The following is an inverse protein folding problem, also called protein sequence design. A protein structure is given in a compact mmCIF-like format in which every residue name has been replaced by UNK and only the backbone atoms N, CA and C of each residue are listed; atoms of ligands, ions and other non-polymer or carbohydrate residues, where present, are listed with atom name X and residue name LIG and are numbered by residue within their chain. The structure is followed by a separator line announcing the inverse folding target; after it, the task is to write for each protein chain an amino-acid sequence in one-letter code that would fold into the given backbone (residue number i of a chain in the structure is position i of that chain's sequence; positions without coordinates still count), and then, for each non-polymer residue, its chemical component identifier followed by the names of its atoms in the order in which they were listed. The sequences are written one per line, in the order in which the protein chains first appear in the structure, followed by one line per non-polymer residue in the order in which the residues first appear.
data_IF_721922819283
#
_entry.id   IF_721922819283
#
_cell.length_a   1.000
_cell.length_b   1.000
_cell.length_c   1.000
_cell.angle_alpha   90.00
_cell.angle_beta   90.00
_cell.angle_gamma   90.00
#
_symmetry.space_group_name_H-M   'P 1'
#
loop_
_entity.id
_entity.type
_entity.pdbx_description
1 polymer ?
#
# COMPACT_ATOMS: atom_id res chain seq x y z
N UNK A 1 -15.16 -18.23 33.54
CA UNK A 1 -13.93 -17.27 33.07
C UNK A 1 -14.47 -17.32 31.80
N UNK A 2 -15.17 -16.03 30.51
CA UNK A 2 -14.68 -15.70 28.91
C UNK A 2 -13.25 -15.95 29.15
N UNK A 3 -13.28 -16.90 28.43
CA UNK A 3 -11.49 -17.15 27.50
C UNK A 3 -11.64 -15.98 26.69
N UNK A 4 -10.87 -15.25 26.48
CA UNK A 4 -10.97 -14.53 25.31
C UNK A 4 -9.88 -14.87 23.93
N UNK A 5 -10.79 -14.93 22.92
CA UNK A 5 -10.17 -15.53 21.89
C UNK A 5 -9.52 -14.95 20.80
N UNK A 6 -8.84 -15.43 19.72
CA UNK A 6 -8.13 -15.04 18.60
C UNK A 6 -9.21 -13.93 17.67
N UNK A 7 -10.45 -14.49 17.57
CA UNK A 7 -11.34 -14.01 16.27
C UNK A 7 -12.46 -12.77 17.06
N UNK A 8 -12.31 -12.65 18.46
CA UNK A 8 -12.83 -11.52 19.15
C UNK A 8 -11.90 -10.41 18.82
N UNK A 9 -10.46 -10.37 19.20
CA UNK A 9 -9.35 -9.79 18.54
C UNK A 9 -9.25 -9.14 17.10
N UNK A 10 -9.26 -10.11 16.26
CA UNK A 10 -9.81 -9.95 14.97
C UNK A 10 -10.31 -8.88 14.10
N UNK A 11 -12.13 -9.17 14.96
CA UNK A 11 -12.98 -8.48 14.94
C UNK A 11 -13.08 -6.89 14.89
N UNK A 12 -11.69 -6.49 15.82
CA UNK A 12 -11.48 -5.13 16.15
C UNK A 12 -10.77 -4.54 14.84
N UNK A 13 -9.82 -5.17 14.33
CA UNK A 13 -8.84 -4.83 12.80
C UNK A 13 -10.16 -3.64 12.05
N UNK A 14 -9.66 -2.31 11.91
CA UNK A 14 -10.72 -1.74 10.68
C UNK A 14 -11.33 -0.64 11.52
N UNK A 15 -11.68 -0.88 13.19
CA UNK A 15 -12.65 -0.23 13.74
C UNK A 15 -11.95 0.92 14.02
N UNK A 16 -12.63 2.70 14.09
CA UNK A 16 -12.04 3.48 14.85
C UNK A 16 -11.87 2.66 16.61
N UNK A 17 -10.44 3.79 17.01
CA UNK A 17 -10.55 3.55 18.03
C UNK A 17 -11.88 4.30 19.40
N UNK A 18 -12.83 4.76 18.89
CA UNK A 18 -13.51 5.41 19.72
C UNK A 18 -15.36 4.63 19.04
N UNK A 19 -14.68 3.22 18.23
CA UNK A 19 -16.14 2.43 18.08
C UNK A 19 -16.39 2.05 19.88
N UNK A 20 -17.93 2.11 19.79
CA UNK A 20 -18.14 1.12 21.27
C UNK A 20 -18.24 -0.27 21.41
N UNK A 21 -17.91 -1.06 20.49
CA UNK A 21 -16.48 -2.38 20.56
C UNK A 21 -15.57 -2.58 21.08
N UNK A 22 -14.84 -1.51 20.37
CA UNK A 22 -13.89 -1.34 20.77
C UNK A 22 -13.24 -0.59 22.43
N UNK A 23 -14.08 -0.05 22.56
CA UNK A 23 -14.05 0.82 24.15
C UNK A 23 -14.43 -0.68 24.93
N UNK A 24 -15.74 -1.25 24.73
CA UNK A 24 -16.15 -2.23 25.41
C UNK A 24 -15.33 -3.18 25.39
N UNK A 25 -14.63 -3.70 24.39
CA UNK A 25 -13.62 -4.53 24.63
C UNK A 25 -12.41 -4.29 25.42
N UNK A 26 -11.75 -3.02 25.53
CA UNK A 26 -10.84 -2.61 26.50
C UNK A 26 -11.04 -2.52 27.60
N UNK A 27 -12.22 -1.81 28.24
CA UNK A 27 -12.72 -1.91 29.14
C UNK A 27 -13.25 -3.40 30.23
N UNK A 28 -13.81 -4.31 29.03
CA UNK A 28 -13.71 -5.73 29.79
C UNK A 28 -13.01 -6.69 30.39
N UNK A 29 -11.62 -6.50 29.50
CA UNK A 29 -10.56 -6.75 29.86
C UNK A 29 -9.03 -5.69 30.48
N UNK A 30 -9.65 -4.46 30.96
CA UNK A 30 -8.82 -3.97 31.46
C UNK A 30 -7.28 -3.43 31.04
N UNK A 31 -7.54 -3.24 29.86
CA UNK A 31 -6.02 -2.97 28.67
C UNK A 31 -6.06 -1.20 28.60
N UNK A 32 -6.38 -0.42 29.47
CA UNK A 32 -6.46 0.80 29.88
C UNK A 32 -6.87 1.48 28.30
N UNK A 33 -6.51 2.93 28.83
CA UNK A 33 -7.44 4.04 27.59
C UNK A 33 -6.62 4.29 26.15
N UNK A 34 -7.94 3.90 25.15
CA UNK A 34 -7.95 3.60 23.76
C UNK A 34 -7.02 5.46 23.42
N UNK A 35 -6.42 5.22 22.28
CA UNK A 35 -5.87 6.59 21.85
C UNK A 35 -6.87 6.92 20.84
N UNK A 36 -7.71 8.34 21.36
CA UNK A 36 -8.68 8.88 20.66
C UNK A 36 -8.48 9.49 18.88
N UNK A 37 -7.03 9.98 19.13
CA UNK A 37 -6.34 10.85 17.79
C UNK A 37 -5.02 9.68 17.46
N UNK A 38 -4.64 9.48 16.53
CA UNK A 38 -3.16 9.32 16.78
C UNK A 38 -2.24 11.04 15.61
N UNK A 39 -0.85 11.44 16.23
CA UNK A 39 -0.10 12.30 15.86
C UNK A 39 0.83 11.05 15.29
N UNK A 40 1.71 11.98 13.87
CA UNK A 40 2.38 11.12 13.84
C UNK A 40 3.30 10.23 14.27
N UNK A 41 3.59 10.53 15.63
CA UNK A 41 4.99 9.82 16.25
C UNK A 41 4.01 8.55 17.58
N UNK A 42 2.64 8.64 17.23
CA UNK A 42 1.83 7.68 18.39
C UNK A 42 0.99 6.73 17.91
N UNK A 43 1.72 6.06 16.37
CA UNK A 43 1.06 5.09 15.69
C UNK A 43 0.75 3.49 16.22
N UNK A 44 1.24 3.52 17.73
CA UNK A 44 1.28 1.68 18.10
C UNK A 44 1.22 1.85 19.48
N UNK A 45 0.64 0.82 20.47
CA UNK A 45 0.45 0.95 21.67
C UNK A 45 0.73 -0.87 22.00
N UNK A 46 1.89 -0.84 22.97
CA UNK A 46 2.04 -2.63 23.62
C UNK A 46 1.13 -2.42 24.93
N UNK A 47 0.45 -4.08 25.39
CA UNK A 47 -0.13 -3.83 26.39
C UNK A 47 0.49 -5.25 26.79
N UNK A 48 0.98 -5.18 27.97
CA UNK A 48 1.33 -6.47 28.67
C UNK A 48 0.13 -6.52 29.84
N UNK A 49 -1.09 -7.64 29.64
CA UNK A 49 -2.01 -8.21 30.29
C UNK A 49 -2.01 -9.41 30.99
N UNK A 50 -1.69 -8.21 32.22
CA UNK A 50 -1.51 -9.66 33.71
C UNK A 50 -2.43 -10.88 33.66
N UNK A 51 -3.61 -10.25 33.83
CA UNK A 51 -4.94 -11.59 34.15
C UNK A 51 -4.94 -12.09 32.63
N UNK A 52 -4.62 -12.15 31.38
CA UNK A 52 -4.55 -12.49 30.10
C UNK A 52 -3.29 -13.29 30.41
N UNK A 53 -2.25 -13.02 30.74
CA UNK A 53 -1.03 -13.29 30.15
C UNK A 53 -0.83 -13.21 28.71
N UNK A 54 -1.16 -12.05 28.17
CA UNK A 54 -1.02 -12.01 27.07
C UNK A 54 -0.29 -10.35 26.47
N UNK A 55 0.67 -10.01 26.00
CA UNK A 55 1.25 -9.02 25.15
C UNK A 55 0.44 -8.79 24.19
N UNK A 56 -0.39 -8.19 23.75
CA UNK A 56 -0.85 -7.10 22.80
C UNK A 56 -0.06 -6.25 22.33
N UNK A 57 0.56 -6.26 21.44
CA UNK A 57 0.85 -4.85 20.30
C UNK A 57 -0.17 -4.35 19.49
N UNK A 58 -0.99 -3.22 19.55
CA UNK A 58 -1.71 -2.51 18.86
C UNK A 58 -1.19 -1.26 17.68
N UNK A 59 -1.69 -1.52 16.76
CA UNK A 59 -1.14 -0.63 15.66
C UNK A 59 -2.08 0.38 15.32
N UNK A 60 -2.46 1.34 15.25
CA UNK A 60 -3.33 2.29 14.30
C UNK A 60 -2.46 3.27 13.69
N UNK A 61 -3.19 2.83 12.26
CA UNK A 61 -2.87 3.46 10.96
C UNK A 61 -3.82 3.82 9.96
N UNK A 62 -3.71 4.34 9.00
CA UNK A 62 -4.55 4.62 8.08
C UNK A 62 -3.59 4.16 7.00
N UNK A 63 -3.39 2.81 6.34
CA UNK A 63 -2.93 2.22 5.19
C UNK A 63 -4.03 1.22 4.39
N UNK A 64 -5.23 1.36 3.92
CA UNK A 64 -6.02 1.17 3.32
C UNK A 64 -7.06 1.82 2.33
N UNK A 65 -7.69 1.90 1.13
CA UNK A 65 -8.40 3.12 0.34
C UNK A 65 -9.60 3.04 1.54
N UNK A 66 -10.14 2.42 1.57
CA UNK A 66 -11.35 2.70 2.97
C UNK A 66 -10.81 3.03 3.87
N UNK A 67 -9.77 3.72 4.51
CA UNK A 67 -9.22 4.47 5.44
C UNK A 67 -8.98 5.78 4.82
N UNK A 68 -8.46 5.95 3.86
CA UNK A 68 -7.12 6.58 3.08
C UNK A 68 -8.87 7.86 2.17
N UNK A 69 -8.12 9.68 2.14
CA UNK A 69 -7.48 10.00 3.24
C UNK A 69 -8.13 10.00 4.89
N UNK A 70 -7.04 10.09 5.59
CA UNK A 70 -7.41 10.67 7.09
C UNK A 70 -8.45 11.12 7.52
N UNK A 71 -9.52 10.76 8.04
CA UNK A 71 -10.79 11.44 8.38
C UNK A 71 -10.33 12.46 9.63
N UNK A 72 -10.36 13.45 9.66
CA UNK A 72 -10.21 14.55 10.78
C UNK A 72 -11.32 14.80 11.47
N UNK A 73 -12.41 14.43 12.45
CA UNK A 73 -13.81 14.86 13.22
C UNK A 73 -13.67 16.15 13.37
N UNK A 74 -12.44 17.23 13.55
CA UNK A 74 -13.02 18.44 13.69
C UNK A 74 -12.69 19.27 11.88
N UNK A 75 -12.45 18.65 11.25
CA UNK A 75 -12.06 18.75 10.06
C UNK A 75 -10.53 19.89 10.13
N UNK A 76 -9.63 19.41 10.87
CA UNK A 76 -8.57 19.64 10.98
C UNK A 76 -7.46 19.37 10.30
N UNK A 77 -6.56 19.41 9.89
CA UNK A 77 -4.78 19.01 9.51
C UNK A 77 -3.76 18.10 10.79
N UNK A 78 -4.64 17.95 12.03
CA UNK A 78 -3.66 17.38 13.31
C UNK A 78 -4.31 16.32 13.70
N UNK A 79 -5.22 16.18 13.62
CA UNK A 79 -6.32 15.14 14.30
C UNK A 79 -7.37 13.98 13.54
N UNK A 80 -6.99 12.90 13.13
CA UNK A 80 -7.30 12.02 12.42
C UNK A 80 -8.07 11.01 13.06
N UNK A 81 -8.98 10.50 12.76
CA UNK A 81 -9.57 9.50 13.25
C UNK A 81 -8.09 8.13 13.18
N UNK A 82 -7.94 7.20 14.06
CA UNK A 82 -7.10 6.72 14.57
C UNK A 82 -7.75 4.81 14.65
N UNK A 83 -7.73 4.50 13.36
CA UNK A 83 -8.32 3.07 13.53
C UNK A 83 -7.31 1.90 13.34
N UNK A 84 -7.72 0.66 14.23
CA UNK A 84 -6.93 -0.12 14.49
C UNK A 84 -6.49 -0.78 13.00
N UNK A 85 -5.14 -0.90 12.95
CA UNK A 85 -4.61 -1.26 11.76
C UNK A 85 -3.98 -2.65 11.68
N UNK A 86 -3.53 -2.77 12.92
CA UNK A 86 -3.24 -4.68 13.24
C UNK A 86 -2.65 -4.79 14.10
N UNK A 87 -3.45 -5.97 14.73
CA UNK A 87 -2.67 -6.61 16.34
C UNK A 87 -1.61 -7.90 16.35
N UNK A 88 -0.60 -7.33 16.94
CA UNK A 88 0.40 -8.75 17.14
C UNK A 88 -0.43 -9.17 19.05
N UNK A 89 -0.15 -10.67 18.79
CA UNK A 89 -0.56 -11.43 19.89
C UNK A 89 0.44 -12.27 20.54
N UNK A 90 1.19 -11.85 20.07
CA UNK A 90 2.21 -12.90 20.95
C UNK A 90 3.63 -12.04 20.36
N UNK A 91 4.25 -12.01 21.52
CA UNK A 91 5.76 -11.08 21.19
C UNK A 91 6.32 -11.56 22.22
N UNK A 92 7.60 -11.92 21.44
CA UNK A 92 8.80 -12.75 21.89
C UNK A 92 9.59 -12.32 22.77
N UNK A 93 9.54 -10.86 23.30
CA UNK A 93 10.20 -10.15 23.98
C UNK A 93 10.27 -10.74 25.89
N UNK A 94 9.24 -11.13 25.45
CA UNK A 94 8.35 -11.88 26.81
C UNK A 94 8.75 -13.39 26.95
N UNK A 95 8.87 -14.03 25.50
CA UNK A 95 8.61 -15.20 25.60
C UNK A 95 10.09 -16.39 25.97
N UNK A 96 10.96 -15.32 26.39
CA UNK A 96 12.37 -16.35 26.35
C UNK A 96 12.64 -16.30 27.90
N UNK A 97 12.09 -15.35 28.78
CA UNK A 97 11.94 -15.21 29.98
C UNK A 97 10.74 -15.75 30.55
N UNK A 98 9.69 -15.82 30.36
CA UNK A 98 7.75 -16.35 30.69
C UNK A 98 7.39 -17.14 29.47
N UNK A 99 7.38 -18.03 29.44
CA UNK A 99 6.79 -19.04 28.23
C UNK A 99 5.45 -18.57 28.68
N UNK A 100 4.55 -18.56 27.27
CA UNK A 100 3.37 -17.93 27.52
C UNK A 100 2.60 -19.06 26.61
N UNK A 101 1.85 -19.88 27.55
CA UNK A 101 1.11 -21.02 27.67
C UNK A 101 -0.37 -20.14 27.56
N UNK A 102 -1.07 -19.36 26.53
CA UNK A 102 -2.45 -19.09 26.34
C UNK A 102 -2.68 -20.03 26.63
N UNK A 103 -4.36 -19.36 26.55
CA UNK A 103 -5.65 -20.73 26.98
C UNK A 103 -5.14 -21.58 25.91
N UNK A 104 -5.90 -22.75 25.90
CA UNK A 104 -6.12 -23.63 24.67
C UNK A 104 -7.28 -23.10 23.77
N UNK A 105 -8.20 -22.53 24.51
CA UNK A 105 -9.41 -21.82 23.96
C UNK A 105 -8.82 -19.93 23.63
N UNK A 106 -7.88 -19.94 23.80
CA UNK A 106 -7.78 -18.66 23.02
C UNK A 106 -7.43 -18.93 20.93
N UNK A 107 -6.98 -20.42 21.00
CA UNK A 107 -6.28 -20.68 19.81
C UNK A 107 -7.20 -21.01 18.86
N UNK A 108 -8.32 -19.94 18.51
CA UNK A 108 -9.83 -20.56 17.95
C UNK A 108 -9.21 -20.40 16.54
N UNK A 109 -8.40 -19.33 15.92
CA UNK A 109 -8.10 -18.96 14.28
C UNK A 109 -6.68 -19.55 14.00
N UNK A 110 -5.81 -19.64 15.13
CA UNK A 110 -4.43 -20.23 14.52
C UNK A 110 -4.12 -21.40 15.50
N UNK A 111 -2.91 -22.13 15.38
CA UNK A 111 -2.43 -22.89 16.19
C UNK A 111 -1.65 -22.17 16.65
N UNK A 112 -1.78 -23.13 17.96
CA UNK A 112 -0.16 -22.38 19.16
C UNK A 112 0.88 -22.71 18.95
N UNK A 113 1.95 -21.58 19.22
CA UNK A 113 3.00 -21.57 18.86
C UNK A 113 4.05 -22.75 18.56
N UNK A 114 3.79 -24.02 19.76
CA UNK A 114 4.46 -24.97 19.47
C UNK A 114 3.68 -26.41 18.17
N UNK A 115 2.70 -25.80 17.79
CA UNK A 115 2.31 -26.57 16.43
C UNK A 115 3.24 -27.05 15.45
N UNK A 116 3.47 -27.90 14.43
CA UNK A 116 4.47 -28.46 13.77
C UNK A 116 4.16 -27.22 12.63
N UNK A 117 5.34 -27.09 12.27
CA UNK A 117 5.14 -26.36 10.72
C UNK A 117 4.41 -26.41 9.71
N UNK A 118 4.19 -27.87 9.11
CA UNK A 118 3.07 -28.79 8.70
C UNK A 118 2.02 -28.61 8.67
N UNK A 119 1.41 -28.77 10.22
CA UNK A 119 -0.08 -28.48 10.54
C UNK A 119 -0.42 -26.58 9.90
N UNK A 120 0.62 -25.78 10.13
CA UNK A 120 0.60 -24.53 9.87
C UNK A 120 0.47 -24.02 8.40
N UNK A 121 1.23 -25.20 7.86
CA UNK A 121 0.96 -25.15 6.31
C UNK A 121 -0.56 -25.79 5.69
N UNK A 122 -0.35 -26.69 5.85
CA UNK A 122 -1.74 -27.18 5.93
C UNK A 122 -3.58 -25.99 6.24
N UNK A 123 -3.33 -25.53 7.11
CA UNK A 123 -3.90 -24.69 7.84
C UNK A 123 -3.95 -23.11 6.79
N UNK A 124 -3.03 -22.65 6.73
CA UNK A 124 -2.26 -21.35 6.15
C UNK A 124 -1.82 -21.19 4.51
N UNK A 125 -1.93 -22.83 3.86
CA UNK A 125 -1.11 -22.82 2.55
C UNK A 125 0.11 -23.11 2.09
N UNK A 126 0.75 -22.66 1.28
CA UNK A 126 2.12 -22.55 1.20
C UNK A 126 2.73 -21.04 1.85
N UNK A 127 4.01 -21.18 1.94
CA UNK A 127 4.67 -19.70 2.53
C UNK A 127 4.69 -19.01 1.39
N UNK A 128 4.03 -17.55 1.66
CA UNK A 128 4.54 -16.40 0.39
C UNK A 128 6.19 -16.13 0.70
N UNK A 129 6.90 -16.41 1.63
CA UNK A 129 7.96 -16.30 1.56
C UNK A 129 9.33 -17.41 2.66
N UNK A 130 9.84 -17.84 2.03
CA UNK A 130 10.85 -18.77 2.56
C UNK A 130 12.39 -18.00 2.50
N UNK A 131 12.95 -17.98 3.07
CA UNK A 131 14.51 -18.41 3.26
C UNK A 131 15.29 -19.42 3.81
N UNK A 132 16.63 -19.42 4.24
CA UNK A 132 17.37 -20.18 5.18
C UNK A 132 16.33 -19.71 6.86
N UNK A 133 16.28 -18.89 7.24
CA UNK A 133 16.35 -18.44 8.07
C UNK A 133 14.87 -17.92 8.77
N UNK A 134 14.19 -17.64 7.67
CA UNK A 134 12.46 -17.19 7.71
C UNK A 134 11.84 -18.21 7.03
N UNK A 135 10.38 -18.38 7.87
CA UNK A 135 9.12 -18.54 6.89
C UNK A 135 8.16 -18.40 7.45
N UNK A 136 7.51 -17.70 6.06
CA UNK A 136 6.31 -16.66 6.51
C UNK A 136 4.81 -16.85 5.70
N UNK A 137 4.05 -17.45 6.50
CA UNK A 137 2.49 -17.73 5.81
C UNK A 137 1.73 -16.75 6.06
N UNK A 138 0.92 -16.58 5.22
CA UNK A 138 -0.47 -15.68 5.23
C UNK A 138 -1.75 -16.04 4.74
N UNK A 139 -2.43 -16.02 5.53
CA UNK A 139 -3.97 -16.14 5.02
C UNK A 139 -4.96 -15.07 4.85
N UNK A 140 -5.62 -14.92 4.30
CA UNK A 140 -6.93 -13.71 4.30
C UNK A 140 -7.53 -14.34 4.80
N UNK A 141 -8.51 -13.35 5.73
CA UNK A 141 -9.39 -13.40 6.39
C UNK A 141 -10.45 -12.81 5.68
N UNK A 142 -10.24 -11.61 5.00
CA UNK A 142 -11.41 -11.25 4.28
C UNK A 142 -10.79 -10.34 3.15
N UNK A 143 -11.80 -9.12 2.36
CA UNK A 143 -11.28 -8.32 1.43
C UNK A 143 -9.96 -7.57 2.07
N UNK A 144 -10.27 -7.20 2.97
CA UNK A 144 -9.12 -5.96 3.94
C UNK A 144 -8.52 -6.57 4.89
N UNK A 145 -8.63 -8.05 5.67
CA UNK A 145 -7.72 -8.50 6.42
C UNK A 145 -7.08 -9.61 6.21
N UNK A 146 -5.80 -9.43 6.68
CA UNK A 146 -5.04 -10.69 6.48
C UNK A 146 -4.00 -11.14 8.22
N UNK A 147 -4.00 -12.45 7.87
CA UNK A 147 -3.47 -13.57 9.07
C UNK A 147 -1.84 -13.37 8.60
N UNK A 148 -1.33 -13.13 9.70
CA UNK A 148 0.20 -13.42 9.09
C UNK A 148 0.87 -14.74 10.30
N UNK A 149 1.64 -15.15 10.34
CA UNK A 149 2.57 -16.40 11.38
C UNK A 149 3.69 -16.25 10.29
N UNK A 150 4.82 -15.82 11.32
CA UNK A 150 6.35 -15.60 10.90
C UNK A 150 7.07 -16.99 11.73
N UNK A 151 7.86 -17.98 11.14
CA UNK A 151 8.96 -18.57 11.65
C UNK A 151 10.33 -18.00 11.98
N UNK A 152 10.82 -17.76 12.65
CA UNK A 152 12.26 -17.74 12.40
C UNK A 152 13.38 -17.93 13.17
N UNK A 153 14.52 -18.07 12.92
CA UNK A 153 15.57 -19.52 13.54
C UNK A 153 16.11 -18.44 14.71
N UNK A 154 15.85 -18.27 15.88
CA UNK A 154 16.37 -17.75 17.50
C UNK A 154 17.53 -18.03 17.44
N UNK A 155 18.54 -19.15 16.57
CA UNK A 155 19.90 -19.39 17.02
C UNK A 155 19.67 -20.45 17.96
N UNK A 156 20.94 -21.10 18.41
CA UNK A 156 20.67 -22.28 19.66
C UNK A 156 19.40 -23.61 18.89
N UNK A 157 19.06 -23.66 17.59
CA UNK A 157 17.79 -25.01 17.68
C UNK A 157 16.82 -24.24 18.09
N UNK A 158 16.36 -22.59 18.31
CA UNK A 158 15.17 -22.41 19.04
C UNK A 158 14.47 -21.46 17.66
N UNK A 159 13.14 -22.39 17.10
CA UNK A 159 12.28 -21.41 16.53
C UNK A 159 11.52 -20.29 17.28
N UNK A 160 11.85 -19.07 16.55
CA UNK A 160 10.65 -17.95 17.08
C UNK A 160 9.48 -17.95 16.00
N UNK A 161 8.42 -17.82 16.55
CA UNK A 161 7.41 -17.53 16.44
C UNK A 161 5.99 -16.14 16.90
N UNK A 162 6.37 -15.35 15.55
CA UNK A 162 5.46 -14.73 15.63
C UNK A 162 4.18 -14.54 14.82
N UNK A 163 3.00 -13.82 15.15
CA UNK A 163 1.79 -13.67 14.82
C UNK A 163 1.12 -12.92 14.62
N UNK A 164 0.46 -11.66 13.83
CA UNK A 164 -0.48 -10.67 13.98
C UNK A 164 -1.46 -11.01 12.73
N UNK A 165 -2.74 -10.37 13.09
CA UNK A 165 -3.45 -9.83 11.79
C UNK A 165 -3.16 -8.24 11.92
N UNK A 166 -4.06 -7.75 10.68
CA UNK A 166 -3.54 -6.82 10.28
C UNK A 166 -4.83 -6.39 8.84
N UNK A 167 -5.32 -5.29 8.82
CA UNK A 167 -5.51 -4.83 7.64
C UNK A 167 -4.74 -4.56 6.60
N UNK A 168 -4.37 -4.97 5.41
CA UNK A 168 -4.05 -5.53 4.30
C UNK A 168 -3.59 -3.97 3.95
N UNK A 169 -2.27 -3.85 4.17
CA UNK A 169 -1.28 -2.70 3.68
C UNK A 169 -1.42 -2.47 2.03
N UNK A 170 -2.37 -2.03 1.32
CA UNK A 170 -2.08 -1.24 0.05
C UNK A 170 -0.83 -0.06 0.12
N UNK A 171 -0.48 -0.08 -1.39
CA UNK A 171 0.62 0.88 -1.44
C UNK A 171 -0.12 1.95 -1.75
N UNK A 172 -0.25 3.19 -2.03
CA UNK A 172 -0.13 3.96 -3.61
C UNK A 172 0.82 4.56 -4.06
N UNK A 173 0.07 4.22 -5.07
CA UNK A 173 1.22 4.60 -6.38
C UNK A 173 1.10 6.01 -6.76
N UNK A 174 -0.15 6.20 -7.41
CA UNK A 174 -0.38 8.10 -7.38
C UNK A 174 -1.03 8.39 -6.65
N UNK A 175 -0.44 9.46 -5.58
CA UNK A 175 -1.51 9.91 -4.52
C UNK A 175 -2.62 10.65 -5.07
N UNK A 176 -3.59 10.87 -4.15
CA UNK A 176 -5.01 11.39 -4.12
C UNK A 176 -5.10 12.95 -4.87
N UNK A 177 -4.06 13.63 -4.39
CA UNK A 177 -3.75 14.85 -4.18
C UNK A 177 -3.62 15.08 -5.87
N UNK A 178 -2.79 14.64 -6.76
CA UNK A 178 -2.58 14.79 -7.84
C UNK A 178 -3.93 14.57 -8.90
N UNK A 179 -5.07 14.23 -8.44
CA UNK A 179 -6.12 14.30 -9.29
C UNK A 179 -7.33 15.46 -8.33
N UNK A 180 -7.34 15.83 -7.64
CA UNK A 180 -8.06 16.76 -6.83
C UNK A 180 -7.93 17.88 -7.25
N UNK A 181 -9.19 18.69 -7.82
CA UNK A 181 -9.27 19.68 -8.77
C UNK A 181 -9.51 20.65 -7.76
N UNK A 182 -9.87 20.64 -6.44
CA UNK A 182 -9.80 21.46 -5.54
C UNK A 182 -8.20 22.13 -5.09
N UNK A 183 -7.30 21.09 -5.31
CA UNK A 183 -6.43 21.68 -5.14
C UNK A 183 -5.23 22.30 -6.48
N UNK A 184 -5.65 23.80 -6.18
CA UNK A 184 -4.84 24.41 -6.71
C UNK A 184 -3.26 23.93 -6.89
N UNK A 185 -2.55 23.18 -8.27
CA UNK A 185 -1.15 22.92 -7.90
C UNK A 185 -0.59 24.54 -9.25
N UNK A 186 -1.28 24.91 -9.03
CA UNK A 186 -0.56 26.26 -9.52
C UNK A 186 1.20 26.25 -9.95
N UNK A 187 2.13 25.90 -9.06
CA UNK A 187 2.73 25.49 -9.60
C UNK A 187 3.40 23.79 -10.73
N UNK A 188 2.73 23.11 -10.50
CA UNK A 188 3.01 22.06 -11.26
C UNK A 188 1.51 21.18 -11.86
N UNK A 189 1.19 22.27 -12.58
CA UNK A 189 -0.09 21.45 -13.68
C UNK A 189 0.53 20.15 -14.38
N UNK A 190 2.06 20.77 -14.93
CA UNK A 190 2.65 19.23 -15.84
C UNK A 190 1.99 17.81 -14.99
N UNK A 191 2.78 17.77 -13.87
CA UNK A 191 2.94 16.34 -13.34
C UNK A 191 1.16 16.09 -13.01
N UNK A 192 0.41 17.18 -12.67
CA UNK A 192 -1.26 16.55 -12.76
C UNK A 192 -1.40 15.79 -14.25
N UNK A 193 -1.25 16.64 -15.07
CA UNK A 193 -1.66 15.95 -16.73
C UNK A 193 -0.67 14.72 -17.42
N UNK A 194 0.48 14.56 -16.75
CA UNK A 194 1.52 13.69 -16.79
C UNK A 194 0.91 12.50 -16.40
N UNK A 195 0.51 12.17 -14.89
CA UNK A 195 -0.57 11.20 -14.40
C UNK A 195 -2.12 10.91 -15.44
N UNK A 196 -2.24 11.72 -15.80
CA UNK A 196 -3.88 11.50 -16.68
C UNK A 196 -3.31 10.80 -17.68
N UNK A 197 -2.34 11.07 -18.47
CA UNK A 197 -1.74 9.83 -19.11
C UNK A 197 -1.44 8.51 -18.94
N UNK A 198 -1.03 8.10 -18.03
CA UNK A 198 -0.43 7.33 -16.95
C UNK A 198 -2.25 6.51 -17.01
N UNK A 199 -3.25 7.26 -16.31
CA UNK A 199 -4.86 6.76 -16.32
C UNK A 199 -4.89 5.97 -17.53
N UNK A 200 -4.90 7.09 -18.75
CA UNK A 200 -5.09 6.57 -19.86
C UNK A 200 -5.10 5.49 -20.16
N UNK A 201 -3.28 5.52 -20.41
CA UNK A 201 -2.75 3.81 -20.70
C UNK A 201 -2.75 2.70 -20.18
N UNK A 202 -3.77 2.62 -18.55
CA UNK A 202 -3.77 1.69 -17.63
C UNK A 202 -5.32 1.50 -18.29
N UNK A 203 -6.35 2.47 -18.57
CA UNK A 203 -7.34 2.23 -19.18
C UNK A 203 -7.91 1.25 -20.25
N UNK A 204 -6.73 1.74 -21.30
CA UNK A 204 -6.83 1.46 -22.91
C UNK A 204 -6.18 -0.11 -22.60
N UNK A 205 -5.16 -0.98 -21.76
CA UNK A 205 -4.90 -2.27 -21.74
C UNK A 205 -6.06 -2.70 -20.57
N UNK A 206 -6.92 -2.21 -20.31
CA UNK A 206 -7.52 -2.93 -19.34
C UNK A 206 -6.89 -3.04 -17.82
N UNK A 207 -5.74 -2.40 -17.53
CA UNK A 207 -5.04 -2.71 -16.14
C UNK A 207 -5.66 -2.51 -15.02
N UNK A 208 -7.11 -1.80 -14.77
CA UNK A 208 -7.29 -1.35 -13.49
C UNK A 208 -8.75 -2.64 -13.23
N UNK A 209 -8.94 -2.97 -12.31
CA UNK A 209 -9.90 -3.28 -11.57
C UNK A 209 -11.35 -2.51 -11.49
N UNK A 210 -12.00 -2.45 -12.59
CA UNK A 210 -12.93 -1.59 -12.56
C UNK A 210 -14.05 -2.60 -12.94
N UNK A 211 -15.43 -2.15 -13.14
CA UNK A 211 -16.63 -3.00 -13.79
C UNK A 211 -16.51 -2.92 -15.14
N UNK A 212 -16.44 -3.99 -15.88
CA UNK A 212 -16.36 -4.43 -17.19
C UNK A 212 -17.39 -3.28 -18.30
N UNK A 213 -18.89 -2.29 -17.22
CA UNK A 213 -19.33 -1.83 -17.48
C UNK A 213 -18.96 -0.42 -18.32
N UNK A 214 -17.49 -0.37 -17.18
CA UNK A 214 -16.82 1.26 -17.20
C UNK A 214 -16.12 1.07 -18.50
N UNK A 215 -15.77 -0.10 -18.68
CA UNK A 215 -14.76 -0.39 -20.34
C UNK A 215 -15.59 0.09 -21.39
N UNK A 216 -16.71 -0.03 -21.40
CA UNK A 216 -17.58 0.17 -22.71
C UNK A 216 -17.78 1.20 -23.17
N UNK A 217 -17.19 2.36 -22.51
CA UNK A 217 -17.21 3.91 -22.69
C UNK A 217 -15.72 3.80 -22.93
N UNK A 218 -15.36 4.41 -24.09
CA UNK A 218 -14.19 4.87 -24.22
C UNK A 218 -13.60 6.31 -23.45
N UNK A 219 -12.81 5.77 -22.79
CA UNK A 219 -12.24 6.99 -22.00
C UNK A 219 -11.68 7.82 -22.97
N UNK A 220 -11.92 9.21 -23.06
CA UNK A 220 -11.26 10.04 -24.09
C UNK A 220 -9.70 10.97 -23.47
N UNK A 221 -8.96 10.97 -24.58
CA UNK A 221 -7.88 11.34 -24.30
C UNK A 221 -7.47 13.28 -23.83
N UNK A 222 -8.22 13.76 -22.75
CA UNK A 222 -8.76 14.49 -22.16
C UNK A 222 -8.97 15.07 -20.56
N UNK A 223 -8.09 15.64 -20.27
CA UNK A 223 -7.94 16.08 -18.84
C UNK A 223 -9.25 15.82 -18.22
N UNK A 224 -9.99 16.54 -18.20
CA UNK A 224 -11.03 16.93 -17.97
C UNK A 224 -12.04 15.78 -17.36
N UNK A 225 -12.07 14.35 -19.07
CA UNK A 225 -12.77 12.95 -18.84
C UNK A 225 -12.08 12.29 -18.16
N UNK A 226 -10.28 12.62 -18.08
CA UNK A 226 -9.79 11.51 -17.43
C UNK A 226 -9.65 11.67 -15.29
N UNK A 227 -10.23 13.16 -15.13
CA UNK A 227 -10.65 13.37 -14.03
C UNK A 227 -11.71 12.92 -13.43
N UNK A 228 -12.22 12.95 -14.40
CA UNK A 228 -13.73 12.55 -13.76
C UNK A 228 -13.85 11.02 -13.89
N UNK A 229 -13.28 10.27 -14.67
CA UNK A 229 -13.28 8.60 -14.55
C UNK A 229 -12.50 8.06 -13.41
N UNK A 230 -11.25 9.27 -12.88
CA UNK A 230 -10.39 8.21 -11.55
C UNK A 230 -11.27 8.91 -10.02
N UNK A 231 -12.24 10.66 -10.59
CA UNK A 231 -12.91 10.24 -8.88
C UNK A 231 -14.15 9.57 -9.08
N UNK A 232 -14.60 9.28 -10.62
CA UNK A 232 -15.96 7.94 -10.30
C UNK A 232 -15.12 6.45 -10.07
N UNK A 233 -14.73 5.90 -10.73
CA UNK A 233 -13.94 4.95 -10.69
C UNK A 233 -13.03 4.33 -9.73
N UNK A 234 -12.01 5.36 -9.22
CA UNK A 234 -10.76 4.90 -8.82
C UNK A 234 -10.44 6.11 -7.27
N UNK A 235 -11.47 6.75 -6.66
CA UNK A 235 -11.42 7.84 -5.50
C UNK A 235 -10.25 8.93 -5.91
N UNK A 236 -10.28 8.82 -6.71
CA UNK A 236 -8.84 10.64 -7.07
C UNK A 236 -7.67 9.42 -7.12
N UNK A 237 -7.41 8.47 -6.90
CA UNK A 237 -6.27 7.98 -6.94
C UNK A 237 -5.86 6.60 -7.08
N UNK A 238 -4.17 6.11 -7.53
CA UNK A 238 -4.40 4.99 -7.83
C UNK A 238 -3.51 3.53 -6.56
N UNK A 239 -4.23 2.78 -6.45
CA UNK A 239 -3.17 1.82 -5.24
C UNK A 239 -3.06 0.76 -6.12
N UNK A 240 -2.29 -0.22 -5.67
CA UNK A 240 -2.01 -1.60 -6.17
C UNK A 240 -3.02 -2.48 -6.25
N UNK A 241 -4.02 -2.39 -5.15
CA UNK A 241 -5.50 -3.68 -5.18
C UNK A 241 -6.03 -2.74 -6.29
N UNK A 242 -6.30 -1.73 -7.03
CA UNK A 242 -7.46 -1.51 -8.03
C UNK A 242 -6.22 -1.69 -9.58
N UNK A 243 -5.32 -2.57 -9.38
CA UNK A 243 -4.77 -2.96 -10.86
C UNK A 243 -4.99 -4.35 -11.06
N UNK A 244 -4.83 -4.81 -12.26
CA UNK A 244 -5.26 -6.20 -12.59
C UNK A 244 -3.78 -6.97 -11.86
N UNK A 245 -3.84 -8.06 -11.70
CA UNK A 245 -2.59 -8.62 -11.51
C UNK A 245 -1.68 -9.49 -12.77
N UNK A 246 -1.02 -8.14 -12.70
CA UNK A 246 -0.13 -8.18 -13.75
C UNK A 246 1.69 -8.46 -13.74
N UNK A 247 1.91 -9.45 -13.77
CA UNK A 247 3.13 -9.35 -13.19
C UNK A 247 4.24 -8.00 -13.80
N UNK A 248 5.15 -7.58 -12.92
CA UNK A 248 5.85 -6.65 -12.21
C UNK A 248 5.08 -4.73 -12.76
N UNK A 249 3.90 -4.98 -13.03
CA UNK A 249 2.90 -3.87 -13.41
C UNK A 249 2.97 -2.79 -12.46
N UNK A 250 2.73 -3.24 -10.78
CA UNK A 250 2.80 -2.05 -9.63
C UNK A 250 4.47 -1.63 -9.96
N UNK A 251 5.58 -2.46 -9.92
CA UNK A 251 6.95 -1.54 -9.90
C UNK A 251 7.14 -1.23 -11.00
N UNK A 252 6.70 -1.43 -11.93
CA UNK A 252 7.04 -0.46 -13.42
C UNK A 252 6.18 0.96 -13.05
N UNK A 253 4.78 0.89 -12.68
CA UNK A 253 4.19 2.19 -12.28
C UNK A 253 4.97 2.79 -10.69
N UNK A 254 5.56 2.14 -10.50
CA UNK A 254 6.17 3.04 -9.04
C UNK A 254 8.01 3.47 -9.63
N UNK A 255 8.37 3.16 -10.93
CA UNK A 255 9.46 3.20 -11.73
C UNK A 255 9.22 4.43 -12.63
N UNK A 256 8.15 4.61 -12.78
CA UNK A 256 7.68 5.33 -13.90
C UNK A 256 7.11 7.03 -12.88
N UNK A 257 6.78 7.20 -11.78
CA UNK A 257 6.54 7.90 -11.24
C UNK A 257 7.57 8.69 -10.47
N UNK A 258 8.98 8.09 -10.47
CA UNK A 258 10.31 8.70 -9.81
C UNK A 258 11.14 8.93 -11.07
N UNK A 259 12.18 9.42 -10.76
CA UNK A 259 13.04 9.99 -11.72
C UNK A 259 14.46 8.96 -11.50
N UNK A 260 14.52 8.08 -11.08
CA UNK A 260 14.87 7.39 -10.62
C UNK A 260 15.49 6.46 -12.34
N UNK A 261 16.91 6.46 -12.75
CA UNK A 261 17.68 5.60 -13.88
C UNK A 261 17.21 4.01 -13.20
N UNK A 262 17.20 3.83 -14.21
CA UNK A 262 17.56 2.12 -14.44
C UNK A 262 18.53 1.50 -15.29
N UNK A 263 19.26 0.78 -14.95
CA UNK A 263 20.68 0.01 -15.56
C UNK A 263 19.55 -0.91 -16.27
N UNK A 264 19.98 -1.19 -17.44
CA UNK A 264 19.90 -1.90 -18.79
C UNK A 264 20.99 -3.00 -18.82
N UNK A 265 20.78 -4.29 -18.89
CA UNK A 265 21.26 -6.00 -18.83
C UNK A 265 22.85 -5.25 -19.62
N UNK A 266 23.06 -3.76 -20.49
CA UNK A 266 24.32 -4.38 -20.67
C UNK A 266 25.10 -2.69 -19.89
N UNK A 267 24.29 -2.16 -19.35
CA UNK A 267 25.30 -1.15 -18.10
C UNK A 267 24.13 0.06 -18.65
N UNK A 268 23.49 0.03 -19.54
CA UNK A 268 23.68 1.94 -19.85
C UNK A 268 22.42 1.89 -19.05
N UNK A 269 22.18 3.32 -18.09
CA UNK A 269 21.49 3.89 -17.53
C UNK A 269 20.19 4.08 -18.71
N UNK A 270 18.83 4.29 -18.25
CA UNK A 270 18.01 4.79 -18.71
C UNK A 270 16.59 4.91 -17.46
N UNK A 271 16.18 6.40 -18.61
CA UNK A 271 14.51 6.30 -17.49
C UNK A 271 13.06 6.58 -18.13
N UNK A 272 12.96 5.86 -16.88
CA UNK A 272 11.65 5.32 -17.30
C UNK A 272 10.31 6.61 -16.53
N UNK A 273 10.93 7.53 -16.34
CA UNK A 273 10.03 8.47 -15.31
C UNK A 273 8.79 8.95 -16.40
N UNK A 274 7.95 9.44 -16.06
CA UNK A 274 7.01 10.19 -16.87
C UNK A 274 7.00 11.19 -17.54
N UNK A 275 7.73 12.12 -17.16
CA UNK A 275 9.00 13.43 -17.73
C UNK A 275 9.53 13.10 -18.46
N UNK A 276 10.00 12.24 -18.84
CA UNK A 276 11.58 11.76 -19.31
C UNK A 276 10.49 11.28 -20.70
N UNK A 277 9.42 10.49 -20.17
CA UNK A 277 8.71 9.55 -21.55
C UNK A 277 8.00 10.77 -22.52
N UNK A 278 7.12 11.56 -21.95
CA UNK A 278 6.53 12.76 -22.16
C UNK A 278 7.14 13.69 -23.16
N UNK A 279 8.72 14.10 -22.66
CA UNK A 279 9.34 14.50 -23.24
C UNK A 279 10.42 14.04 -24.42
N UNK A 280 10.45 12.49 -24.46
CA UNK A 280 10.91 11.79 -25.67
C UNK A 280 9.87 11.75 -26.57
N UNK A 281 8.51 11.69 -26.16
CA UNK A 281 7.48 11.40 -27.39
C UNK A 281 7.38 12.62 -27.87
N UNK A 282 7.78 14.14 -27.42
CA UNK A 282 7.73 15.25 -27.78
C UNK A 282 8.76 15.93 -28.75
N UNK A 283 10.11 15.03 -28.34
CA UNK A 283 11.46 15.38 -29.18
C UNK A 283 11.93 16.62 -28.76
N UNK A 284 11.75 16.49 -26.94
CA UNK A 284 12.12 17.95 -26.35
C UNK A 284 13.20 18.08 -24.94
N UNK A 285 13.77 16.30 -25.45
CA UNK A 285 14.95 15.79 -24.03
C UNK A 285 15.98 17.05 -24.08
N UNK A 286 16.18 17.07 -25.50
CA UNK A 286 17.85 18.18 -25.31
C UNK A 286 17.30 19.50 -25.03
N UNK A 287 16.24 20.05 -25.48
CA UNK A 287 15.70 21.56 -25.07
C UNK A 287 15.49 21.42 -23.67
N UNK A 288 15.14 20.54 -22.78
CA UNK A 288 14.92 20.51 -21.68
C UNK A 288 16.14 20.39 -20.38
N UNK A 289 16.96 19.24 -21.14
CA UNK A 289 18.61 19.28 -20.36
C UNK A 289 19.03 20.83 -20.68
N UNK A 290 19.34 21.12 -21.90
CA UNK A 290 19.69 22.48 -22.22
C UNK A 290 19.22 23.60 -20.45
N UNK A 291 18.30 23.67 -20.71
CA UNK A 291 17.63 24.57 -19.92
C UNK A 291 17.45 24.33 -18.98
N UNK A 292 17.41 22.98 -18.14
CA UNK A 292 17.72 22.48 -16.78
C UNK A 292 19.16 23.26 -16.29
N UNK A 293 20.27 22.88 -17.00
CA UNK A 293 21.51 23.28 -16.85
C UNK A 293 21.66 24.75 -16.84
N UNK A 294 21.30 25.59 -17.71
CA UNK A 294 21.49 26.85 -18.19
C UNK A 294 20.28 27.99 -17.36
N UNK A 295 19.38 27.52 -16.85
CA UNK A 295 17.85 28.30 -16.73
C UNK A 295 16.93 27.38 -15.82
N UNK A 296 17.50 27.25 -14.68
CA UNK A 296 17.04 25.94 -13.85
C UNK A 296 15.26 26.83 -13.25
N UNK A 297 15.41 28.24 -13.32
CA UNK A 297 13.90 29.04 -12.97
C UNK A 297 13.14 29.17 -13.86
N UNK A 298 13.58 28.63 -15.24
CA UNK A 298 12.46 28.50 -16.51
C UNK A 298 12.09 27.07 -16.86
N UNK A 299 12.40 26.21 -16.22
CA UNK A 299 11.72 24.55 -16.12
C UNK A 299 10.56 24.51 -16.43
N UNK A 300 10.13 24.71 -14.99
CA UNK A 300 8.34 24.84 -14.62
C UNK A 300 7.65 25.77 -15.72
N UNK A 301 8.36 26.85 -16.02
CA UNK A 301 7.36 27.03 -17.12
C UNK A 301 7.28 26.64 -18.46
N UNK A 302 8.59 26.37 -18.63
CA UNK A 302 8.91 25.34 -19.78
C UNK A 302 8.05 24.16 -20.16
N UNK A 303 7.49 23.26 -19.09
CA UNK A 303 6.68 22.35 -19.44
C UNK A 303 5.49 22.21 -18.42
N UNK A 304 5.14 23.80 -18.36
CA UNK A 304 3.92 24.15 -17.87
C UNK A 304 3.26 24.67 -19.48
N UNK A 305 4.59 25.04 -20.21
CA UNK A 305 3.66 24.96 -21.94
C UNK A 305 3.19 23.95 -22.72
N UNK A 306 3.70 22.47 -22.19
CA UNK A 306 3.68 21.28 -22.97
C UNK A 306 1.94 21.49 -22.97
N UNK A 307 1.54 21.29 -24.23
CA UNK A 307 -0.10 20.78 -24.20
C UNK A 307 -0.25 19.68 -24.77
N UNK A 308 -1.33 18.64 -23.69
CA UNK A 308 -1.99 17.88 -23.43
C UNK A 308 -2.92 17.56 -24.52
N UNK A 309 -2.24 17.18 -26.09
CA UNK A 309 -3.69 17.17 -26.55
C UNK A 309 -3.49 15.54 -27.63
N UNK A 310 -4.63 15.29 -28.34
CA UNK A 310 -4.83 13.84 -28.83
C UNK A 310 -3.14 12.80 -28.95
N UNK A 311 -2.35 13.56 -30.23
CA UNK A 311 -1.55 13.13 -30.43
C UNK A 311 -0.82 13.26 -29.19
N UNK A 312 0.16 13.56 -28.50
CA UNK A 312 0.45 14.02 -27.18
C UNK A 312 0.18 12.37 -26.48
N UNK A 313 -1.20 12.11 -26.02
CA UNK A 313 -1.60 11.20 -25.05
C UNK A 313 -1.67 10.05 -26.33
N UNK A 314 -1.54 9.53 -27.23
CA UNK A 314 -1.29 8.57 -28.27
C UNK A 314 -0.07 8.29 -28.35
N UNK A 315 1.30 9.24 -28.66
CA UNK A 315 2.62 8.92 -28.62
C UNK A 315 2.74 8.43 -27.31
N UNK A 316 2.31 8.62 -26.36
CA UNK A 316 3.03 8.66 -24.80
C UNK A 316 2.20 7.40 -24.40
N UNK A 317 1.10 7.12 -24.73
CA UNK A 317 0.71 5.43 -24.45
C UNK A 317 1.46 4.45 -25.58
N UNK A 318 1.79 5.31 -26.13
CA UNK A 318 2.08 3.70 -27.14
C UNK A 318 3.86 3.62 -26.59
N UNK A 319 4.59 4.46 -26.14
CA UNK A 319 5.66 4.41 -25.62
C UNK A 319 6.10 4.03 -24.23
N UNK A 320 4.65 4.24 -23.28
CA UNK A 320 4.30 3.49 -22.36
C UNK A 320 4.02 1.56 -22.35
N UNK A 321 3.48 1.12 -23.30
CA UNK A 321 3.61 0.00 -23.88
C UNK A 321 4.99 -0.48 -24.22
N UNK A 322 5.88 0.23 -25.11
CA UNK A 322 7.20 -0.49 -25.37
C UNK A 322 7.73 0.02 -24.06
N UNK A 323 7.74 0.57 -23.22
CA UNK A 323 8.78 0.74 -21.67
C UNK A 323 8.15 -0.16 -20.91
N UNK A 324 7.06 -0.44 -20.84
CA UNK A 324 6.86 -1.78 -19.61
C UNK A 324 6.92 -3.13 -20.70
N UNK A 325 7.09 -3.33 -21.94
CA UNK A 325 8.08 -4.51 -22.66
C UNK A 325 9.51 -4.78 -22.28
N UNK A 326 9.86 -2.99 -22.43
CA UNK A 326 10.98 -3.35 -22.24
C UNK A 326 11.23 -3.40 -20.89
N UNK A 327 10.96 -2.99 -19.75
CA UNK A 327 11.19 -3.10 -18.22
C UNK A 327 10.89 -4.79 -17.95
N UNK A 328 9.46 -5.45 -18.23
CA UNK A 328 9.19 -6.80 -17.93
C UNK A 328 11.25 -7.81 -18.56
N UNK A 329 11.19 -7.52 -19.76
CA UNK A 329 12.24 -7.77 -20.16
C UNK A 329 13.58 -7.93 -19.65
N UNK A 330 14.03 -6.33 -19.18
CA UNK A 330 15.32 -6.55 -18.27
C UNK A 330 14.80 -7.23 -16.62
N UNK A 331 13.48 -7.48 -16.06
CA UNK A 331 13.52 -7.89 -14.61
C UNK A 331 13.36 -9.16 -14.94
N UNK A 332 12.98 -9.97 -16.22
CA UNK A 332 13.16 -11.20 -16.72
C UNK A 332 14.79 -12.02 -16.71
N UNK A 333 15.56 -11.38 -16.96
CA UNK A 333 16.81 -11.53 -17.50
C UNK A 333 17.98 -11.45 -16.01
N UNK A 334 17.50 -10.90 -14.95
CA UNK A 334 17.70 -10.48 -13.95
C UNK A 334 18.01 -11.85 -12.51
#
# INVERSE_FOLDING_TARGET
MNTLKQSELIALLGLPSTAPQMVSFFEQYDLGKLPKTITPNQGTKSIVSKSLNISFWFKYDIKNDKYQPPVSPKNDNYKFVAYLSSIMFTHTEHSDKRPDPKPIGFWDVLLPPNALQNDVQTLMGNPVDRTALESTYEMALNTDQVLTVKYSDGGKGKLLYSSWAAVKQQSEIIGRDFFNRDHDFESFPFLRRAHTVIIKWLFDNRLLHIDKQAYEIPLKPEEGAILDFVDTYLNNHIWKNQLVDAPLLSSFLYTITTNRLLTAPDGTPNSFYIRSLLLETLDQTAAFERLYEDHFDAVDQFLNHIIFDAPLYQGAVSLLDEKFKLFKTWRSTL
#
